data_IF_345513915543
#
_entry.id   IF_345513915543
#
_cell.length_a   1.000
_cell.length_b   1.000
_cell.length_c   1.000
_cell.angle_alpha   90.00
_cell.angle_beta   90.00
_cell.angle_gamma   90.00
#
_symmetry.space_group_name_H-M   'P 1'
#
loop_
_entity.id
_entity.type
_entity.pdbx_description
1 polymer ?
#
# COMPACT_ATOMS: atom_id res chain seq x y z
N UNK A 1 -12.59 6.63 -39.82
CA UNK A 1 -11.77 6.37 -38.57
C UNK A 1 -12.66 7.24 -37.47
N UNK A 2 -13.21 6.72 -36.26
CA UNK A 2 -13.78 7.26 -35.21
C UNK A 2 -12.50 8.25 -34.88
N UNK A 3 -13.38 9.58 -34.38
CA UNK A 3 -12.51 10.73 -33.97
C UNK A 3 -11.92 9.91 -32.19
N UNK A 4 -10.61 10.33 -31.88
CA UNK A 4 -10.11 10.27 -30.36
C UNK A 4 -11.55 10.22 -29.77
N UNK A 5 -12.22 11.66 -29.74
CA UNK A 5 -12.84 11.69 -28.54
C UNK A 5 -14.37 10.84 -28.26
N UNK A 6 -14.84 9.81 -29.54
CA UNK A 6 -15.58 9.01 -29.77
C UNK A 6 -14.64 7.33 -29.11
N UNK A 7 -13.73 7.18 -29.45
CA UNK A 7 -12.89 6.01 -28.64
C UNK A 7 -13.09 6.24 -26.95
N UNK A 8 -12.27 7.47 -26.80
CA UNK A 8 -12.24 8.40 -25.46
C UNK A 8 -13.91 8.04 -24.47
N UNK A 9 -14.71 8.23 -25.09
CA UNK A 9 -16.39 7.69 -24.75
C UNK A 9 -16.84 6.82 -24.90
N UNK A 10 -16.39 5.44 -25.14
CA UNK A 10 -16.36 4.60 -25.61
C UNK A 10 -16.27 3.87 -24.25
N UNK A 11 -14.44 4.03 -24.61
CA UNK A 11 -13.92 3.68 -22.92
C UNK A 11 -14.09 3.96 -21.73
N UNK A 12 -15.24 5.49 -22.11
CA UNK A 12 -15.61 5.69 -20.49
C UNK A 12 -16.90 5.00 -20.10
N UNK A 13 -17.45 4.59 -21.33
CA UNK A 13 -18.63 4.06 -21.32
C UNK A 13 -18.66 2.23 -20.41
N UNK A 14 -17.71 1.64 -21.20
CA UNK A 14 -17.30 0.53 -20.45
C UNK A 14 -16.87 0.31 -19.55
N UNK A 15 -15.77 1.49 -18.65
CA UNK A 15 -15.76 1.01 -17.47
C UNK A 15 -16.81 1.43 -16.44
N UNK A 16 -17.73 1.93 -17.21
CA UNK A 16 -18.93 2.20 -16.26
C UNK A 16 -19.91 1.08 -16.21
N UNK A 17 -20.10 0.31 -17.42
CA UNK A 17 -20.78 -0.77 -17.81
C UNK A 17 -20.28 -2.15 -16.93
N UNK A 18 -19.68 -2.00 -16.40
CA UNK A 18 -18.68 -3.16 -15.44
C UNK A 18 -18.96 -3.29 -13.87
N UNK A 19 -19.18 -1.61 -13.82
CA UNK A 19 -20.04 -1.42 -12.35
C UNK A 19 -21.69 -2.15 -11.86
N UNK A 20 -22.06 -2.65 -12.99
CA UNK A 20 -23.54 -2.71 -12.54
C UNK A 20 -23.32 -4.62 -12.22
N UNK A 21 -22.50 -5.34 -12.06
CA UNK A 21 -22.64 -7.09 -12.15
C UNK A 21 -22.13 -7.54 -11.46
N UNK A 22 -22.29 -7.46 -9.84
CA UNK A 22 -21.81 -8.46 -9.05
C UNK A 22 -21.60 -7.82 -7.54
N UNK A 23 -22.10 -6.45 -7.04
CA UNK A 23 -22.21 -6.11 -5.69
C UNK A 23 -23.83 -6.64 -5.15
N UNK A 24 -23.71 -8.31 -4.92
CA UNK A 24 -24.84 -8.90 -4.31
C UNK A 24 -24.73 -7.90 -2.74
N UNK A 25 -25.16 -6.48 -2.76
CA UNK A 25 -25.42 -5.93 -1.20
C UNK A 25 -26.24 -6.52 -0.26
N UNK A 26 -25.71 -7.79 0.14
CA UNK A 26 -26.01 -8.17 1.54
C UNK A 26 -25.44 -7.23 2.32
N UNK A 27 -26.29 -6.33 3.23
CA UNK A 27 -25.81 -5.68 3.96
C UNK A 27 -25.09 -6.71 5.38
N UNK A 28 -23.56 -6.75 5.51
CA UNK A 28 -22.82 -6.85 6.39
C UNK A 28 -23.04 -6.56 7.72
N UNK A 29 -23.90 -8.30 8.98
CA UNK A 29 -24.26 -7.73 10.04
C UNK A 29 -23.30 -8.22 10.38
N UNK A 30 -22.42 -7.57 11.41
CA UNK A 30 -20.90 -7.68 12.09
C UNK A 30 -21.96 -8.66 13.05
N UNK A 31 -21.43 -9.81 13.05
CA UNK A 31 -21.72 -10.52 14.54
C UNK A 31 -20.86 -9.83 15.99
N UNK A 32 -22.28 -9.34 16.77
CA UNK A 32 -21.83 -8.50 17.86
C UNK A 32 -21.07 -9.23 18.89
N UNK A 33 -20.78 -10.49 18.77
CA UNK A 33 -20.16 -11.61 19.53
C UNK A 33 -18.75 -11.66 19.50
N UNK A 34 -18.58 -11.84 18.52
CA UNK A 34 -17.19 -12.32 17.82
C UNK A 34 -16.30 -10.94 17.95
N UNK A 35 -15.31 -11.33 18.10
CA UNK A 35 -13.81 -10.68 18.54
C UNK A 35 -13.01 -10.76 17.05
N UNK A 36 -12.93 -9.66 16.77
CA UNK A 36 -12.26 -9.29 15.62
C UNK A 36 -10.72 -9.90 15.67
N UNK A 37 -10.17 -10.26 14.45
CA UNK A 37 -8.70 -10.66 14.27
C UNK A 37 -8.37 -10.25 12.82
N UNK A 38 -6.94 -9.39 12.59
CA UNK A 38 -5.71 -9.86 12.19
C UNK A 38 -5.85 -10.33 10.61
N UNK A 39 -6.08 -12.06 11.40
CA UNK A 39 -5.67 -13.45 11.33
C UNK A 39 -5.33 -14.24 12.17
N UNK A 40 -4.57 -15.31 12.03
CA UNK A 40 -4.10 -16.56 13.09
C UNK A 40 -2.86 -15.64 13.93
N UNK A 41 -3.07 -15.64 15.19
CA UNK A 41 -1.53 -15.81 16.03
C UNK A 41 -0.53 -15.97 15.35
N UNK A 42 0.53 -15.20 15.31
CA UNK A 42 1.43 -15.57 15.02
C UNK A 42 2.77 -15.36 16.11
N UNK A 43 3.63 -15.93 16.56
CA UNK A 43 4.45 -16.01 17.73
C UNK A 43 6.05 -16.12 17.59
N UNK A 44 6.10 -16.57 16.34
CA UNK A 44 7.67 -16.74 15.63
C UNK A 44 7.96 -16.87 14.39
N UNK A 45 7.74 -15.67 14.06
CA UNK A 45 7.87 -14.29 12.76
C UNK A 45 9.37 -14.24 12.88
N UNK A 46 9.70 -13.41 13.96
CA UNK A 46 11.39 -13.05 13.98
C UNK A 46 12.35 -14.91 13.79
N UNK A 47 11.62 -15.92 14.05
CA UNK A 47 12.54 -17.12 13.71
C UNK A 47 12.01 -16.93 12.39
N UNK A 48 10.81 -17.62 11.94
CA UNK A 48 10.67 -17.92 10.64
C UNK A 48 11.31 -17.04 9.38
N UNK A 49 11.11 -15.59 9.95
CA UNK A 49 12.04 -14.38 8.64
C UNK A 49 13.60 -14.70 8.92
N UNK A 50 14.54 -14.87 9.79
CA UNK A 50 15.82 -15.33 9.96
C UNK A 50 16.09 -16.36 8.98
N UNK A 51 15.42 -17.91 9.43
CA UNK A 51 15.69 -18.62 8.90
C UNK A 51 15.35 -18.69 6.96
N UNK A 52 14.13 -17.98 6.87
CA UNK A 52 14.06 -17.65 5.08
C UNK A 52 15.17 -16.65 4.77
N UNK A 53 15.52 -15.45 5.81
CA UNK A 53 16.94 -14.81 4.90
C UNK A 53 18.14 -15.68 4.73
N UNK A 54 18.43 -16.53 5.33
CA UNK A 54 19.55 -17.33 5.52
C UNK A 54 19.55 -18.39 4.11
N UNK A 55 17.98 -18.90 4.09
CA UNK A 55 17.94 -19.83 2.70
C UNK A 55 17.44 -18.92 1.10
N UNK A 56 17.41 -17.66 0.90
CA UNK A 56 17.23 -17.17 0.39
C UNK A 56 17.91 -15.53 0.28
N UNK A 57 19.41 -16.08 -0.16
CA UNK A 57 20.28 -14.98 -0.19
C UNK A 57 20.36 -13.98 -1.53
N UNK A 58 19.61 -14.48 -2.44
CA UNK A 58 19.41 -13.27 -3.77
C UNK A 58 18.56 -12.33 -3.01
N UNK A 59 17.85 -12.40 -1.98
CA UNK A 59 16.86 -11.14 -1.42
C UNK A 59 17.49 -11.08 -0.19
N UNK A 60 18.22 -10.53 0.02
CA UNK A 60 18.78 -9.62 0.92
C UNK A 60 18.11 -8.25 1.79
N UNK A 61 17.84 -8.74 3.44
CA UNK A 61 16.95 -7.35 3.81
C UNK A 61 17.78 -6.00 3.60
N UNK A 62 18.99 -6.06 3.52
CA UNK A 62 19.93 -4.72 3.19
C UNK A 62 20.82 -4.79 2.21
N UNK A 63 20.76 -3.83 1.35
CA UNK A 63 21.30 -4.10 0.13
C UNK A 63 22.40 -2.65 0.16
N UNK A 64 24.06 -2.76 -0.24
CA UNK A 64 24.88 -2.02 0.02
C UNK A 64 24.67 -0.75 1.28
N UNK A 65 24.69 -2.08 2.08
CA UNK A 65 24.37 -1.19 3.57
C UNK A 65 22.99 0.25 4.16
N UNK A 66 21.87 -0.71 2.86
CA UNK A 66 20.51 0.63 3.15
C UNK A 66 20.00 -0.72 3.27
N UNK A 67 19.14 -0.55 4.51
CA UNK A 67 17.80 -1.97 4.59
C UNK A 67 16.62 -1.26 3.29
N UNK A 68 15.97 -2.84 3.00
CA UNK A 68 15.39 -2.52 1.81
C UNK A 68 13.79 -1.97 2.47
N UNK A 69 13.52 -1.23 2.04
CA UNK A 69 11.93 -0.09 1.77
C UNK A 69 10.70 0.14 0.80
N UNK A 70 9.54 -0.94 1.51
CA UNK A 70 8.40 -0.78 0.85
C UNK A 70 7.54 0.62 0.93
N UNK A 71 7.57 1.58 0.18
CA UNK A 71 6.46 2.74 0.46
C UNK A 71 5.18 2.31 -0.14
N UNK A 72 4.48 1.92 1.16
CA UNK A 72 3.15 1.79 0.94
C UNK A 72 1.79 2.69 1.13
N UNK A 73 1.13 2.56 -0.51
CA UNK A 73 0.02 4.05 -0.19
C UNK A 73 -1.26 3.10 -1.14
N UNK A 74 -2.05 3.58 -0.33
CA UNK A 74 -3.06 2.96 -0.99
C UNK A 74 -4.62 4.53 -1.44
N UNK A 75 -5.40 3.52 -2.32
CA UNK A 75 -6.65 4.90 -2.76
C UNK A 75 -7.55 3.72 -2.44
N UNK A 76 -9.27 4.34 -2.49
CA UNK A 76 -10.65 3.56 -2.64
C UNK A 76 -10.06 2.62 -4.30
N UNK A 77 -10.95 1.39 -4.66
CA UNK A 77 -10.57 1.00 -5.74
C UNK A 77 -12.04 1.57 -6.81
N UNK A 78 -12.71 2.32 -6.01
CA UNK A 78 -13.99 3.10 -6.74
C UNK A 78 -13.42 4.58 -7.60
N UNK A 79 -13.70 4.97 -8.16
CA UNK A 79 -13.39 6.31 -9.03
C UNK A 79 -13.39 7.69 -7.74
N UNK A 80 -12.87 8.59 -7.35
CA UNK A 80 -13.25 9.55 -6.60
C UNK A 80 -14.85 10.24 -6.91
N UNK A 81 -15.39 10.61 -6.28
CA UNK A 81 -16.98 11.23 -5.62
C UNK A 81 -16.48 12.99 -6.59
N UNK A 82 -15.55 12.95 -6.49
CA UNK A 82 -14.52 14.14 -7.19
C UNK A 82 -14.15 14.04 -8.15
N UNK A 83 -14.11 13.99 -9.52
CA UNK A 83 -13.54 13.69 -10.96
C UNK A 83 -12.07 14.34 -10.66
N UNK A 84 -11.99 15.31 -10.00
CA UNK A 84 -10.78 16.06 -9.93
C UNK A 84 -9.81 15.26 -8.86
N UNK A 85 -10.48 14.81 -7.80
CA UNK A 85 -9.55 14.23 -7.18
C UNK A 85 -8.66 12.42 -7.49
N UNK A 86 -9.08 12.01 -8.51
CA UNK A 86 -8.12 11.35 -9.28
C UNK A 86 -7.23 11.74 -9.92
N UNK A 87 -7.27 12.89 -10.20
CA UNK A 87 -5.86 13.80 -11.20
C UNK A 87 -5.43 13.97 -9.92
N UNK A 88 -5.72 14.19 -8.72
CA UNK A 88 -4.61 14.80 -7.66
C UNK A 88 -3.71 12.98 -7.04
N UNK A 89 -4.60 12.34 -7.12
CA UNK A 89 -4.38 10.91 -6.83
C UNK A 89 -3.27 10.34 -7.81
N UNK A 90 -3.35 10.95 -9.28
CA UNK A 90 -2.67 10.23 -10.31
C UNK A 90 -1.15 11.25 -10.10
N UNK A 91 -0.80 12.86 -9.87
CA UNK A 91 -0.27 14.01 -8.96
C UNK A 91 0.58 13.24 -8.34
N UNK A 92 -0.23 12.56 -7.33
CA UNK A 92 1.08 12.19 -5.73
C UNK A 92 1.23 10.97 -5.76
N UNK A 93 0.95 9.97 -6.98
CA UNK A 93 1.68 8.91 -7.04
C UNK A 93 2.53 9.14 -7.97
N UNK A 94 2.93 9.93 -8.91
CA UNK A 94 3.92 10.30 -9.68
C UNK A 94 4.82 11.04 -8.70
N UNK A 95 4.40 11.61 -7.86
CA UNK A 95 5.53 12.82 -6.77
C UNK A 95 6.47 11.12 -5.88
N UNK A 96 5.44 10.56 -5.66
CA UNK A 96 6.17 9.24 -4.68
C UNK A 96 7.15 8.51 -5.20
N UNK A 97 6.36 8.07 -6.79
CA UNK A 97 7.52 7.63 -8.18
C UNK A 97 8.68 7.97 -8.00
N UNK A 98 8.43 9.68 -8.27
CA UNK A 98 9.49 10.08 -8.68
C UNK A 98 11.25 10.24 -7.32
N UNK A 99 10.34 10.34 -6.24
CA UNK A 99 11.21 10.23 -5.04
C UNK A 99 12.31 9.04 -4.94
N UNK A 100 10.88 7.59 -5.09
CA UNK A 100 11.06 6.19 -4.65
C UNK A 100 12.49 6.15 -5.79
N UNK A 101 12.49 6.44 -6.69
CA UNK A 101 13.00 5.89 -7.84
C UNK A 101 14.49 6.75 -7.72
N UNK A 102 14.71 7.56 -7.00
CA UNK A 102 15.92 8.54 -6.75
C UNK A 102 17.04 8.01 -5.60
N UNK A 103 15.63 7.46 -4.78
CA UNK A 103 16.06 6.52 -3.36
C UNK A 103 16.41 5.20 -3.19
N UNK A 104 15.92 4.46 -4.45
CA UNK A 104 16.06 2.98 -4.73
C UNK A 104 14.60 2.47 -3.82
N UNK A 105 13.69 2.64 -3.57
CA UNK A 105 12.83 2.26 -2.43
C UNK A 105 11.38 1.81 -3.60
N UNK A 106 10.85 0.75 -3.69
CA UNK A 106 9.84 0.23 -3.83
C UNK A 106 8.66 0.34 -3.11
N UNK A 107 7.80 0.04 -4.36
CA UNK A 107 6.27 1.45 -3.88
C UNK A 107 5.47 -0.03 -4.00
N UNK A 108 4.66 0.00 -3.36
CA UNK A 108 2.99 -0.53 -3.19
C UNK A 108 2.18 0.22 -3.36
N UNK A 109 1.26 0.16 -4.59
CA UNK A 109 0.03 0.67 -4.59
C UNK A 109 -1.14 -0.45 -4.16
N UNK A 110 -2.10 -0.04 -3.34
CA UNK A 110 -3.17 -0.52 -2.87
C UNK A 110 -4.30 0.03 -3.62
N UNK A 111 -5.01 -0.83 -4.15
CA UNK A 111 -6.59 -0.40 -4.66
C UNK A 111 -7.05 -1.45 -4.18
N UNK A 112 -7.20 -2.65 -3.65
CA UNK A 112 -8.29 -3.14 -2.88
C UNK A 112 -8.53 -3.07 -1.51
N UNK A 113 -10.23 -3.64 -1.17
CA UNK A 113 -10.41 -4.05 0.50
C UNK A 113 -10.32 -5.09 0.22
N UNK A 114 -8.76 -5.66 1.21
CA UNK A 114 -9.09 -6.38 2.06
C UNK A 114 -10.10 -7.35 2.79
N UNK A 115 -10.86 -6.61 3.23
CA UNK A 115 -11.33 -6.97 4.54
C UNK A 115 -12.40 -5.60 4.52
N UNK A 116 -13.63 -6.95 4.12
CA UNK A 116 -15.06 -5.81 4.66
C UNK A 116 -15.33 -4.80 5.94
N UNK A 117 -14.54 -5.68 6.94
CA UNK A 117 -14.64 -4.42 8.34
C UNK A 117 -13.65 -3.76 8.44
N UNK A 118 -12.60 -3.74 7.92
CA UNK A 118 -11.61 -2.61 7.38
C UNK A 118 -11.25 -1.89 6.16
N UNK A 119 -12.24 -0.66 6.03
CA UNK A 119 -12.56 0.24 4.71
C UNK A 119 -12.16 1.30 5.58
N UNK A 120 -11.87 2.20 4.62
CA UNK A 120 -11.50 3.27 4.51
C UNK A 120 -10.12 3.29 5.22
N UNK A 121 -9.62 3.85 6.01
CA UNK A 121 -8.33 4.96 6.56
C UNK A 121 -7.83 3.34 7.52
N UNK A 122 -8.74 2.48 7.90
CA UNK A 122 -8.07 1.49 8.69
C UNK A 122 -7.73 0.18 7.40
N UNK A 123 -8.33 0.16 6.61
CA UNK A 123 -7.42 -0.96 5.32
C UNK A 123 -6.35 -0.73 5.23
N UNK A 124 -5.09 -0.32 6.00
CA UNK A 124 -3.78 0.28 5.82
C UNK A 124 -3.61 -1.37 6.92
N UNK A 125 -4.20 -1.61 7.90
CA UNK A 125 -3.39 -2.65 8.56
C UNK A 125 -3.78 -3.88 8.78
N UNK A 126 -4.79 -4.43 7.65
CA UNK A 126 -4.82 -5.50 6.82
C UNK A 126 -3.64 -5.79 5.56
N UNK A 127 -3.54 -4.87 4.91
CA UNK A 127 -2.55 -4.91 3.85
C UNK A 127 -1.13 -4.57 4.89
N UNK A 128 -0.69 -3.68 5.65
CA UNK A 128 0.61 -3.70 6.04
C UNK A 128 1.26 -5.38 6.78
N UNK A 129 -0.17 -5.83 7.33
CA UNK A 129 0.41 -7.11 7.99
C UNK A 129 0.52 -8.23 6.80
N UNK A 130 -0.12 -8.22 5.77
CA UNK A 130 -0.07 -8.63 4.65
C UNK A 130 1.44 -9.02 3.90
N UNK A 131 1.76 -7.40 3.83
CA UNK A 131 3.09 -6.88 3.13
C UNK A 131 4.01 -7.62 4.05
N UNK A 132 4.22 -7.41 5.36
CA UNK A 132 4.91 -8.15 6.59
C UNK A 132 5.35 -9.71 5.69
N UNK A 133 4.17 -10.17 6.04
CA UNK A 133 4.55 -12.11 5.93
C UNK A 133 5.00 -12.56 4.03
N UNK A 134 4.32 -11.58 3.24
CA UNK A 134 4.61 -11.93 1.74
C UNK A 134 5.72 -11.67 1.48
N UNK A 135 6.31 -10.16 2.00
CA UNK A 135 7.72 -9.69 1.74
C UNK A 135 8.84 -9.88 3.27
N UNK A 136 9.60 -11.34 3.62
CA UNK A 136 10.45 -11.63 4.39
C UNK A 136 11.66 -10.80 4.38
N UNK A 137 12.33 -10.56 3.00
CA UNK A 137 12.95 -9.56 2.63
C UNK A 137 12.99 -8.25 3.09
N UNK A 138 12.05 -7.75 3.52
CA UNK A 138 11.81 -6.25 3.14
C UNK A 138 11.95 -6.00 4.76
N UNK A 139 13.06 -4.76 5.13
CA UNK A 139 13.36 -4.12 6.36
C UNK A 139 12.26 -3.40 6.84
N UNK A 140 11.80 -2.21 6.18
CA UNK A 140 10.72 -1.35 6.64
C UNK A 140 10.06 -1.10 5.81
N UNK A 141 8.10 -1.05 6.28
CA UNK A 141 7.38 -0.95 5.31
C UNK A 141 7.08 0.91 6.21
N UNK A 142 6.75 1.60 4.44
CA UNK A 142 6.71 2.66 4.98
C UNK A 142 5.18 3.44 4.59
N UNK A 143 4.33 3.24 5.45
CA UNK A 143 3.18 3.75 4.94
C UNK A 143 3.26 5.16 4.63
N UNK A 144 2.56 5.99 3.42
CA UNK A 144 2.45 7.08 3.39
C UNK A 144 0.67 7.53 2.76
N UNK A 145 0.17 8.56 3.26
CA UNK A 145 -1.04 8.84 2.64
C UNK A 145 -1.34 9.33 1.59
N UNK A 146 -2.04 9.23 0.37
CA UNK A 146 -2.34 9.24 -0.86
C UNK A 146 -2.51 11.26 -0.99
N UNK A 147 -2.75 11.59 0.05
CA UNK A 147 -2.83 12.92 0.41
C UNK A 147 -1.16 13.99 0.79
N UNK A 148 -0.84 13.01 1.30
CA UNK A 148 0.89 12.93 1.12
C UNK A 148 1.47 13.46 0.36
N UNK A 149 2.93 14.59 -0.06
CA UNK A 149 3.46 14.75 -0.92
C UNK A 149 4.64 14.75 -0.41
N UNK A 150 5.90 14.29 -1.25
CA UNK A 150 7.28 14.84 -1.04
C UNK A 150 7.48 16.32 -1.51
N UNK A 151 8.10 17.00 -0.99
CA UNK A 151 8.68 18.39 -1.20
C UNK A 151 9.70 18.37 -1.09
N UNK A 152 10.78 17.95 -0.51
CA UNK A 152 11.97 17.92 -0.40
C UNK A 152 12.81 16.20 -1.06
N UNK A 153 12.85 16.23 -2.55
CA UNK A 153 13.73 15.28 -2.75
C UNK A 153 14.24 14.33 -2.89
N UNK A 154 15.99 15.61 -1.90
CA UNK A 154 16.93 15.19 -1.86
C UNK A 154 17.27 14.51 -0.38
N UNK A 155 16.13 14.47 0.52
CA UNK A 155 16.41 14.24 1.89
C UNK A 155 16.50 12.66 1.54
N UNK A 156 17.22 11.77 2.82
CA UNK A 156 16.81 10.77 2.47
C UNK A 156 17.16 10.53 3.93
N UNK A 157 16.05 8.84 4.51
CA UNK A 157 15.71 9.08 5.67
C UNK A 157 17.49 8.16 6.45
N UNK A 158 17.21 9.04 7.64
CA UNK A 158 18.15 8.55 8.86
C UNK A 158 18.09 7.55 9.47
N UNK A 159 17.99 5.96 8.59
CA UNK A 159 17.30 4.92 9.11
C UNK A 159 18.43 4.39 9.89
N UNK A 160 19.81 4.49 9.88
CA UNK A 160 20.89 4.32 10.96
C UNK A 160 20.37 4.58 12.95
N UNK A 161 19.29 6.23 12.72
CA UNK A 161 18.87 6.34 13.79
C UNK A 161 18.29 5.56 14.47
N UNK A 162 17.38 4.55 13.81
CA UNK A 162 16.13 3.61 14.12
C UNK A 162 16.68 2.30 14.37
N UNK A 163 17.56 2.08 14.16
CA UNK A 163 18.37 0.64 14.08
C UNK A 163 18.07 -0.25 15.52
N UNK A 164 17.34 0.18 16.65
CA UNK A 164 17.04 -0.42 18.03
C UNK A 164 15.10 0.31 18.48
N UNK A 165 14.78 0.81 16.82
CA UNK A 165 13.28 0.94 17.20
C UNK A 165 12.58 -0.14 15.75
N UNK A 166 10.84 -0.35 16.55
CA UNK A 166 10.37 -0.95 14.81
C UNK A 166 9.14 -0.08 14.75
N UNK A 167 8.95 1.38 14.87
CA UNK A 167 7.78 2.06 14.77
C UNK A 167 8.20 3.37 14.88
N UNK A 168 8.86 4.25 13.58
CA UNK A 168 8.60 6.08 13.82
C UNK A 168 7.53 6.57 13.14
N UNK A 169 7.07 7.24 13.58
CA UNK A 169 6.11 8.46 13.67
C UNK A 169 6.73 9.65 13.97
N UNK A 170 6.32 10.78 13.08
CA UNK A 170 6.22 12.10 13.68
C UNK A 170 5.83 12.79 14.38
N UNK A 171 5.87 13.53 15.59
CA UNK A 171 5.67 13.62 16.92
C UNK A 171 6.00 14.22 17.34
N UNK A 172 6.12 15.01 18.78
CA UNK A 172 6.50 15.51 20.37
C UNK A 172 6.07 14.72 21.35
#
# INVERSE_FOLDING_TARGET
>A
MPSTREETNCILAEIRSDFDLDDNDTPFIPNATATFSLGPKISDWDQQRHQWLQQNLEYPNFVRGKARIFLFIGSSPKPCDNPIGDHYLLKSIKNKIDYCRLHGIEIVYNLAHLDKEFTGYWAKLPMIRRLMFSHPEVEWIWWMDSDAFFTYMVFELPLSKYDDYNLVLQGF
#
